data_IF_567823407093
#
_entry.id   IF_567823407093
#
_cell.length_a   1.000
_cell.length_b   1.000
_cell.length_c   1.000
_cell.angle_alpha   90.00
_cell.angle_beta   90.00
_cell.angle_gamma   90.00
#
_symmetry.space_group_name_H-M   'P 1'
#
loop_
_entity.id
_entity.type
_entity.pdbx_description
1 polymer ?
#
# COMPACT_ATOMS: atom_id res chain seq x y z
N UNK A 1 1.29 -15.07 0.57
CA UNK A 1 0.64 -16.04 1.60
C UNK A 1 -0.22 -15.57 2.70
N UNK A 2 -1.80 -16.32 2.39
CA UNK A 2 -2.88 -15.49 3.38
C UNK A 2 -3.00 -16.04 4.00
N UNK A 3 -2.67 -17.36 4.83
CA UNK A 3 -2.31 -17.70 6.09
C UNK A 3 -1.42 -16.90 7.14
N UNK A 4 -0.18 -16.59 6.40
CA UNK A 4 0.64 -15.94 7.26
C UNK A 4 0.30 -14.23 7.05
N UNK A 5 -0.51 -14.13 6.68
CA UNK A 5 -0.52 -12.29 6.25
C UNK A 5 0.64 -11.64 5.42
N UNK A 6 0.88 -12.26 4.89
CA UNK A 6 2.33 -11.56 3.72
C UNK A 6 2.08 -11.90 2.20
N UNK A 7 2.56 -10.61 2.14
CA UNK A 7 2.41 -10.32 0.73
C UNK A 7 4.36 -10.79 0.13
N UNK A 8 4.77 -11.23 -0.54
CA UNK A 8 5.98 -11.39 -1.03
C UNK A 8 6.19 -11.19 -2.50
N UNK A 9 7.27 -10.18 -2.40
CA UNK A 9 7.61 -9.39 -4.13
C UNK A 9 9.21 -10.52 -4.51
N UNK A 10 8.88 -11.31 -5.62
CA UNK A 10 10.05 -11.89 -5.14
C UNK A 10 10.90 -11.17 -6.59
N UNK A 11 12.52 -11.42 -6.12
CA UNK A 11 13.53 -10.52 -6.54
C UNK A 11 13.63 -9.99 -7.72
N UNK A 12 13.11 -11.09 -8.75
CA UNK A 12 12.93 -10.45 -10.36
C UNK A 12 12.01 -9.43 -10.80
N UNK A 13 11.18 -8.90 -9.58
CA UNK A 13 10.09 -7.74 -9.86
C UNK A 13 10.73 -6.40 -8.65
N UNK A 14 11.63 -6.44 -7.88
CA UNK A 14 12.31 -5.69 -7.29
C UNK A 14 13.57 -4.75 -7.99
N UNK A 15 13.73 -4.09 -7.30
CA UNK A 15 14.79 -2.59 -7.89
C UNK A 15 15.95 -3.47 -7.65
N UNK A 16 16.17 -3.77 -6.62
CA UNK A 16 17.57 -3.94 -6.05
C UNK A 16 17.58 -5.65 -5.98
N UNK A 17 16.83 -6.61 -6.59
CA UNK A 17 17.08 -7.80 -6.83
C UNK A 17 17.07 -8.71 -5.63
N UNK A 18 16.38 -8.03 -4.29
CA UNK A 18 16.06 -8.87 -3.32
C UNK A 18 14.88 -8.88 -3.27
N UNK A 19 14.44 -10.31 -2.49
CA UNK A 19 12.95 -10.41 -2.21
C UNK A 19 12.65 -9.90 -1.28
N UNK A 20 11.37 -9.20 -1.17
CA UNK A 20 10.68 -8.24 0.13
C UNK A 20 9.35 -8.87 0.57
N UNK A 21 9.08 -9.29 1.70
CA UNK A 21 8.27 -9.10 2.99
C UNK A 21 7.43 -8.38 2.85
N UNK A 22 6.70 -7.77 2.87
CA UNK A 22 5.21 -6.88 3.37
C UNK A 22 4.14 -7.86 4.43
N UNK A 23 3.75 -7.03 5.53
CA UNK A 23 2.86 -7.86 5.99
C UNK A 23 1.60 -7.13 5.51
N UNK A 24 0.34 -7.82 5.52
CA UNK A 24 -1.36 -7.42 5.11
C UNK A 24 -1.87 -7.02 6.38
N UNK A 25 -2.47 -6.01 6.76
CA UNK A 25 -3.78 -5.91 7.44
C UNK A 25 -4.84 -6.23 7.29
N UNK A 26 -5.32 -6.80 8.18
CA UNK A 26 -6.68 -7.81 8.76
C UNK A 26 -7.30 -7.20 7.64
N UNK A 27 -7.48 -6.35 7.15
CA UNK A 27 -8.84 -5.50 6.02
C UNK A 27 -8.78 -6.19 4.37
N UNK A 28 -7.15 -6.02 4.53
CA UNK A 28 -6.29 -6.23 3.47
C UNK A 28 -6.56 -8.18 2.93
N UNK A 29 -6.40 -9.10 4.34
CA UNK A 29 -6.60 -9.97 4.01
C UNK A 29 -7.98 -10.24 3.89
N UNK A 30 -8.44 -9.90 4.47
CA UNK A 30 -10.62 -10.03 4.47
C UNK A 30 -10.91 -9.79 2.92
N UNK A 31 -10.27 -8.64 2.17
CA UNK A 31 -10.79 -8.49 0.93
C UNK A 31 -10.09 -9.39 -0.03
N UNK A 32 -8.61 -10.16 0.26
CA UNK A 32 -8.16 -11.19 -0.66
C UNK A 32 -8.53 -12.27 -0.48
N UNK A 33 -8.95 -12.65 0.50
CA UNK A 33 -9.99 -14.13 0.62
C UNK A 33 -11.33 -13.87 0.07
N UNK A 34 -11.77 -12.75 0.29
CA UNK A 34 -13.22 -12.95 -0.15
C UNK A 34 -13.18 -12.70 -1.96
N UNK A 35 -11.86 -12.11 -2.57
CA UNK A 35 -11.62 -12.26 -3.94
C UNK A 35 -11.24 -13.54 -4.19
N UNK A 36 -10.10 -14.35 -3.29
CA UNK A 36 -10.21 -15.81 -3.75
C UNK A 36 -11.57 -16.77 -3.69
N UNK A 37 -12.49 -16.41 -2.83
CA UNK A 37 -14.01 -17.01 -2.94
C UNK A 37 -14.54 -16.71 -4.41
N UNK A 38 -14.30 -15.74 -4.79
CA UNK A 38 -14.99 -15.62 -5.81
C UNK A 38 -14.23 -15.64 -7.34
N UNK A 39 -13.39 -16.18 -6.96
CA UNK A 39 -11.92 -16.71 -8.73
C UNK A 39 -12.15 -17.70 -8.86
N UNK A 40 -12.38 -18.27 -10.00
CA UNK A 40 -12.27 -19.31 -10.26
C UNK A 40 -10.94 -20.60 -9.34
N UNK A 41 -11.33 -21.70 -8.84
CA UNK A 41 -10.71 -22.24 -8.25
C UNK A 41 -9.63 -22.82 -8.49
N UNK A 42 -9.37 -22.73 -10.10
CA UNK A 42 -7.67 -23.19 -10.34
C UNK A 42 -7.00 -22.09 -11.46
N UNK A 43 -7.58 -20.86 -10.60
CA UNK A 43 -7.13 -19.85 -11.48
C UNK A 43 -5.67 -19.65 -10.02
N UNK A 44 -4.26 -19.45 -10.33
CA UNK A 44 -2.64 -18.70 -10.24
C UNK A 44 -2.53 -17.75 -9.62
N UNK A 45 -3.55 -16.41 -9.71
CA UNK A 45 -3.99 -15.27 -10.05
C UNK A 45 -5.15 -14.74 -9.16
N UNK A 46 -4.36 -14.14 -7.74
CA UNK A 46 -5.44 -12.89 -7.17
C UNK A 46 -6.47 -12.16 -8.13
N UNK A 47 -6.17 -11.98 -9.21
CA UNK A 47 -7.02 -11.13 -10.13
C UNK A 47 -6.69 -11.52 -11.18
N UNK A 48 -7.57 -12.89 -11.99
CA UNK A 48 -7.19 -13.74 -12.93
C UNK A 48 -7.57 -12.81 -14.26
N UNK A 49 -6.55 -12.50 -15.52
CA UNK A 49 -7.54 -11.76 -16.96
C UNK A 49 -8.69 -12.24 -17.56
N UNK A 50 -8.79 -11.95 -18.72
CA UNK A 50 -9.78 -12.93 -19.44
C UNK A 50 -9.44 -14.23 -20.02
N UNK A 51 -7.88 -14.06 -20.17
CA UNK A 51 -7.98 -15.08 -20.77
C UNK A 51 -7.08 -16.58 -19.83
N UNK A 52 -7.87 -17.38 -19.57
CA UNK A 52 -7.28 -18.18 -18.94
C UNK A 52 -5.93 -18.57 -18.61
N UNK A 53 -5.60 -18.99 -17.61
CA UNK A 53 -3.92 -18.79 -17.16
C UNK A 53 -3.23 -17.40 -17.24
N UNK A 54 -3.96 -16.63 -17.63
CA UNK A 54 -3.49 -14.90 -17.39
C UNK A 54 -3.58 -13.97 -16.55
N UNK A 55 -2.94 -13.38 -15.44
CA UNK A 55 -3.45 -12.14 -14.71
C UNK A 55 -3.69 -11.16 -15.56
N UNK A 56 -4.88 -10.03 -14.34
CA UNK A 56 -5.34 -8.74 -14.80
C UNK A 56 -4.39 -8.43 -15.86
N UNK A 57 -4.16 -7.77 -16.47
CA UNK A 57 -3.13 -6.80 -17.12
C UNK A 57 -3.64 -5.80 -16.93
N UNK A 58 -4.72 -5.01 -17.31
CA UNK A 58 -5.20 -3.92 -16.60
C UNK A 58 -6.32 -3.06 -16.16
N UNK A 59 -5.98 -2.53 -15.25
CA UNK A 59 -7.22 -1.80 -14.75
C UNK A 59 -7.57 -0.43 -14.95
N UNK A 60 -7.42 0.02 -15.91
CA UNK A 60 -7.81 1.68 -16.82
C UNK A 60 -9.48 1.74 -17.05
N UNK A 61 -9.74 0.70 -17.75
CA UNK A 61 -11.18 0.92 -17.92
C UNK A 61 -12.16 0.74 -16.33
N UNK A 62 -12.02 -0.56 -15.58
CA UNK A 62 -12.79 -0.45 -14.29
C UNK A 62 -11.92 1.07 -13.34
N UNK A 63 -10.53 1.54 -13.67
CA UNK A 63 -10.87 2.33 -12.73
C UNK A 63 -11.33 3.68 -13.06
N UNK A 64 -11.66 4.16 -14.14
CA UNK A 64 -12.46 5.12 -14.82
C UNK A 64 -13.94 4.97 -14.44
N UNK A 65 -14.39 3.77 -14.09
CA UNK A 65 -15.88 3.09 -13.81
C UNK A 65 -16.21 4.02 -12.34
N UNK A 66 -15.22 2.97 -11.38
CA UNK A 66 -14.89 3.81 -9.97
C UNK A 66 -14.89 4.94 -10.00
N UNK A 67 -14.15 5.89 -10.30
CA UNK A 67 -13.96 7.44 -10.42
C UNK A 67 -15.53 8.43 -10.97
N UNK A 68 -16.01 7.44 -11.89
CA UNK A 68 -17.44 8.23 -12.85
C UNK A 68 -18.56 7.76 -11.45
N UNK A 69 -18.50 6.52 -10.90
CA UNK A 69 -19.44 6.18 -9.68
C UNK A 69 -19.11 7.05 -8.58
N UNK A 70 -17.84 7.53 -8.09
CA UNK A 70 -17.67 8.17 -7.09
C UNK A 70 -17.08 9.45 -7.20
N UNK A 71 -17.80 10.24 -8.28
CA UNK A 71 -18.11 11.49 -8.93
C UNK A 71 -16.40 11.98 -8.87
N UNK A 72 -15.71 11.38 -8.81
CA UNK A 72 -14.27 11.97 -8.87
C UNK A 72 -13.79 12.19 -10.31
N UNK A 73 -12.81 13.34 -10.55
CA UNK A 73 -12.00 13.26 -11.35
C UNK A 73 -10.42 13.65 -10.92
N UNK A 74 -9.66 13.08 -12.01
CA UNK A 74 -8.38 13.67 -11.90
C UNK A 74 -7.54 12.73 -11.24
N UNK A 75 -8.16 11.90 -10.28
CA UNK A 75 -7.30 10.63 -9.78
C UNK A 75 -7.00 9.64 -10.56
N UNK A 76 -5.87 9.26 -9.94
CA UNK A 76 -5.06 8.37 -10.77
C UNK A 76 -4.77 6.81 -9.38
N UNK A 77 -4.68 5.68 -9.66
CA UNK A 77 -4.39 4.41 -8.60
C UNK A 77 -3.19 4.88 -8.20
N UNK A 78 -2.24 5.44 -8.83
CA UNK A 78 -1.22 5.69 -7.77
C UNK A 78 -1.15 6.75 -7.04
N UNK A 79 -2.05 7.65 -7.24
CA UNK A 79 -2.36 8.67 -5.84
C UNK A 79 -3.08 8.16 -4.41
N UNK A 80 -3.62 6.28 -4.69
CA UNK A 80 -3.73 5.81 -3.84
C UNK A 80 -2.83 5.60 -2.75
N UNK A 81 -1.66 5.58 -3.60
CA UNK A 81 -0.51 4.97 -2.64
C UNK A 81 0.31 6.74 -1.80
N UNK A 82 -0.47 7.46 -2.92
CA UNK A 82 0.22 8.85 -1.93
C UNK A 82 -0.71 8.98 -0.90
N UNK A 83 -1.76 8.85 -1.27
CA UNK A 83 -2.72 8.80 0.36
C UNK A 83 -2.57 7.82 1.34
N UNK A 84 -2.32 6.58 1.02
CA UNK A 84 -1.47 5.71 1.95
C UNK A 84 -0.39 6.13 2.59
N UNK A 85 0.41 6.38 2.05
CA UNK A 85 1.97 7.36 3.15
C UNK A 85 1.55 8.63 3.30
N UNK A 86 0.84 9.51 3.14
CA UNK A 86 0.24 10.85 3.82
C UNK A 86 -0.08 10.28 5.19
N UNK A 87 -1.44 9.58 4.87
CA UNK A 87 -1.85 9.02 6.24
C UNK A 87 -0.83 8.24 6.99
N UNK A 88 -0.04 7.65 6.92
CA UNK A 88 0.96 6.79 7.92
C UNK A 88 2.08 7.83 8.24
N UNK A 89 2.61 9.09 7.60
CA UNK A 89 3.64 9.92 8.12
C UNK A 89 2.72 11.19 9.08
N UNK A 90 1.35 11.44 9.10
CA UNK A 90 0.66 11.86 9.67
C UNK A 90 -0.29 11.27 11.08
N UNK A 91 -0.05 10.03 11.60
CA UNK A 91 -0.26 9.33 12.49
C UNK A 91 1.66 8.98 13.13
N UNK A 92 2.41 9.29 12.68
CA UNK A 92 3.68 9.79 13.75
C UNK A 92 4.27 8.53 13.34
N UNK A 93 4.33 7.43 11.97
CA UNK A 93 5.19 6.35 11.54
C UNK A 93 6.34 7.25 11.13
N UNK A 94 7.54 6.73 11.11
CA UNK A 94 9.20 7.25 11.12
C UNK A 94 8.93 7.15 9.31
N UNK A 95 9.30 8.35 8.09
CA UNK A 95 9.60 8.00 6.81
C UNK A 95 10.71 6.75 6.49
N UNK A 96 11.59 5.93 7.32
CA UNK A 96 11.88 4.71 7.01
C UNK A 96 10.85 3.99 6.89
N UNK A 97 9.52 3.63 7.76
CA UNK A 97 8.79 2.70 8.38
C UNK A 97 8.13 2.83 6.78
N UNK A 98 7.62 4.00 6.78
CA UNK A 98 6.70 4.16 5.29
C UNK A 98 7.33 3.71 4.14
N UNK A 99 8.68 4.36 4.06
CA UNK A 99 9.45 4.08 2.71
C UNK A 99 9.77 2.63 2.59
N UNK A 100 9.66 1.78 3.67
CA UNK A 100 9.92 0.30 3.27
C UNK A 100 8.69 -0.55 3.49
N UNK A 101 7.45 -0.24 3.87
CA UNK A 101 6.28 -0.40 3.36
C UNK A 101 5.91 -0.36 1.77
N UNK A 102 6.47 1.02 1.02
CA UNK A 102 6.44 1.61 -0.19
C UNK A 102 7.06 0.74 -0.72
N UNK A 103 7.92 0.12 -0.75
CA UNK A 103 9.39 -0.37 -1.36
C UNK A 103 10.01 0.92 -1.92
N UNK A 104 10.40 1.67 -1.37
CA UNK A 104 11.03 3.07 -2.01
C UNK A 104 12.36 2.52 -1.23
N UNK A 105 13.67 2.35 -2.41
CA UNK A 105 14.86 1.89 -2.38
C UNK A 105 15.76 3.39 -2.06
N UNK A 106 15.37 4.35 -2.04
CA UNK A 106 15.83 5.81 -1.98
C UNK A 106 14.90 6.21 -1.08
N UNK A 107 15.89 7.11 0.41
CA UNK A 107 14.84 7.85 1.14
C UNK A 107 13.95 8.86 0.39
N UNK A 108 15.38 9.53 -0.29
CA UNK A 108 14.68 11.02 -0.78
C UNK A 108 13.12 10.57 -1.15
N UNK A 109 12.67 9.69 -2.02
CA UNK A 109 11.83 9.50 -2.65
C UNK A 109 10.10 9.25 -1.13
N UNK A 110 10.75 9.04 0.26
CA UNK A 110 9.89 9.10 0.74
C UNK A 110 9.59 11.01 1.65
N UNK A 111 10.87 11.40 1.39
CA UNK A 111 10.91 13.00 1.74
C UNK A 111 10.09 13.42 1.39
N UNK A 112 9.33 13.80 0.38
CA UNK A 112 8.41 14.29 0.04
C UNK A 112 7.17 14.82 0.99
N UNK A 113 6.70 13.48 2.22
CA UNK A 113 6.12 13.83 3.18
C UNK A 113 6.42 14.21 4.53
N UNK A 114 7.88 14.31 4.66
CA UNK A 114 8.38 14.96 5.41
C UNK A 114 7.77 16.30 6.25
N UNK A 115 6.86 17.40 5.07
CA UNK A 115 6.08 18.16 5.74
C UNK A 115 4.70 17.84 6.53
N UNK A 116 3.99 16.31 6.70
CA UNK A 116 3.25 15.71 7.10
C UNK A 116 3.45 15.39 9.02
N UNK A 117 4.79 15.59 9.10
CA UNK A 117 4.90 14.92 9.83
C UNK A 117 5.03 15.91 11.54
N UNK A 118 4.90 17.15 10.86
CA UNK A 118 5.20 18.52 11.96
C UNK A 118 3.99 18.47 13.20
N UNK A 119 2.40 17.94 13.24
CA UNK A 119 2.15 17.86 14.19
C UNK A 119 2.34 16.37 15.05
N UNK A 120 2.97 15.21 14.20
CA UNK A 120 3.55 14.09 15.12
C UNK A 120 4.63 14.51 15.92
N UNK A 121 5.72 15.53 15.39
CA UNK A 121 6.49 16.06 16.28
C UNK A 121 5.94 16.77 17.24
N UNK A 122 5.11 17.69 17.27
CA UNK A 122 4.66 18.70 18.22
C UNK A 122 4.39 17.48 19.37
N UNK A 123 3.73 16.59 19.00
CA UNK A 123 2.54 15.89 19.98
C UNK A 123 3.71 15.00 20.58
N UNK A 124 4.67 14.72 20.39
CA UNK A 124 5.98 13.97 20.63
C UNK A 124 6.77 14.65 21.89
N UNK A 125 6.83 15.91 21.28
CA UNK A 125 7.46 17.26 22.88
C UNK A 125 6.44 17.35 23.79
N UNK A 126 5.20 17.56 23.55
CA UNK A 126 4.35 17.29 24.66
C UNK A 126 4.28 16.08 25.47
N UNK A 127 4.35 15.26 24.91
CA UNK A 127 4.30 14.02 25.09
C UNK A 127 5.59 13.67 26.21
N UNK A 128 6.84 13.96 25.71
CA UNK A 128 8.14 14.31 26.51
C UNK A 128 8.14 15.44 27.98
N UNK A 129 7.08 16.31 27.62
CA UNK A 129 6.91 18.30 28.43
C UNK A 129 6.11 17.08 29.84
N UNK A 130 5.33 16.30 29.61
CA UNK A 130 4.27 15.94 30.69
C UNK A 130 4.86 14.64 31.47
N UNK A 131 5.94 14.12 30.82
CA UNK A 131 6.67 13.15 31.64
C UNK A 131 7.60 14.12 32.73
N UNK A 132 8.03 14.73 32.26
CA UNK A 132 9.44 15.29 33.44
C UNK A 132 8.62 16.50 34.08
N UNK A 133 7.50 16.62 34.16
CA UNK A 133 6.45 17.77 35.12
C UNK A 133 6.05 16.88 36.10
#
# INVERSE_FOLDING_TARGET
NLEKGVWTKPSHLTKQKKKEHLPLSEKALDVLQAVKKLSPHESAYVFPGRIVGEPLKELKTFWKRVLKEAELEGVRIHDLRHTHASHLVSSGLSLSIVGKLLGHTQASTTQRYAHLADEPLRQATELFGSKIA
#
